data_IF_507810027969
#
_entry.id   IF_507810027969
#
_cell.length_a   1.000
_cell.length_b   1.000
_cell.length_c   1.000
_cell.angle_alpha   90.00
_cell.angle_beta   90.00
_cell.angle_gamma   90.00
#
_symmetry.space_group_name_H-M   'P 1'
#
loop_
_entity.id
_entity.type
_entity.pdbx_description
1 polymer ?
#
# COMPACT_ATOMS: atom_id res chain seq x y z
N UNK A 1 12.54 -7.39 -16.51
CA UNK A 1 11.55 -7.15 -16.16
C UNK A 1 10.42 -7.70 -17.25
N UNK A 2 9.89 -8.36 -17.14
CA UNK A 2 8.71 -9.10 -18.25
C UNK A 2 7.56 -8.30 -17.67
N UNK A 3 6.51 -8.01 -18.50
CA UNK A 3 5.44 -7.21 -18.59
C UNK A 3 4.53 -7.39 -18.92
N UNK A 4 3.24 -7.84 -18.68
CA UNK A 4 1.84 -8.84 -19.11
C UNK A 4 0.53 -8.14 -18.74
N UNK A 5 -0.32 -8.13 -19.95
CA UNK A 5 -1.41 -7.54 -19.66
C UNK A 5 -2.25 -8.90 -19.01
N UNK A 6 -3.15 -8.97 -17.87
CA UNK A 6 -3.51 -9.90 -17.30
C UNK A 6 -4.98 -9.89 -18.20
N UNK A 7 -5.77 -10.99 -18.20
CA UNK A 7 -6.78 -11.49 -17.99
C UNK A 7 -7.99 -10.66 -17.65
N UNK A 8 -9.35 -10.78 -18.24
CA UNK A 8 -10.30 -10.24 -17.09
C UNK A 8 -10.78 -11.10 -16.17
N UNK A 9 -10.78 -12.42 -15.99
CA UNK A 9 -10.66 -13.35 -15.27
C UNK A 9 -10.05 -13.04 -14.22
N UNK A 10 -8.29 -13.13 -14.34
CA UNK A 10 -7.25 -12.82 -13.37
C UNK A 10 -7.59 -11.36 -12.80
N UNK A 11 -7.94 -10.40 -13.65
CA UNK A 11 -7.99 -8.88 -13.00
C UNK A 11 -9.00 -9.08 -11.61
N UNK A 12 -10.42 -9.68 -12.10
CA UNK A 12 -11.54 -9.75 -11.03
C UNK A 12 -10.83 -10.80 -9.95
N UNK A 13 -10.33 -11.78 -10.00
CA UNK A 13 -10.20 -12.37 -8.74
C UNK A 13 -8.86 -11.41 -7.96
N UNK A 14 -7.34 -11.40 -9.03
CA UNK A 14 -7.11 -10.74 -8.14
C UNK A 14 -7.26 -9.21 -6.93
N UNK A 15 -8.15 -8.42 -7.98
CA UNK A 15 -8.81 -7.34 -7.02
C UNK A 15 -10.12 -7.76 -5.84
N UNK A 16 -10.12 -8.90 -6.52
CA UNK A 16 -11.26 -9.23 -5.11
C UNK A 16 -10.05 -10.10 -4.17
N UNK A 17 -9.69 -10.68 -4.35
CA UNK A 17 -8.40 -11.02 -3.41
C UNK A 17 -7.75 -9.64 -1.86
N UNK A 18 -7.41 -8.41 -2.98
CA UNK A 18 -6.82 -7.01 -2.70
C UNK A 18 -8.11 -6.87 -1.92
N UNK A 19 -9.09 -6.36 -2.46
CA UNK A 19 -10.75 -5.94 -1.66
C UNK A 19 -10.57 -6.77 -0.42
N UNK A 20 -10.35 -8.03 -0.46
CA UNK A 20 -10.63 -8.97 1.18
C UNK A 20 -9.68 -8.21 2.07
N UNK A 21 -8.01 -8.45 1.44
CA UNK A 21 -7.04 -8.30 2.71
C UNK A 21 -7.23 -6.94 3.16
N UNK A 22 -7.83 -5.62 2.01
CA UNK A 22 -7.57 -4.75 2.83
C UNK A 22 -8.77 -3.76 3.26
N UNK A 23 -10.01 -4.64 3.17
CA UNK A 23 -11.32 -4.74 3.92
C UNK A 23 -11.79 -2.98 3.29
N UNK A 24 -11.43 -3.07 2.02
CA UNK A 24 -11.75 -2.33 1.17
C UNK A 24 -12.35 -2.19 -1.00
N UNK A 25 -13.62 -1.43 -1.02
CA UNK A 25 -14.24 -1.49 -2.01
C UNK A 25 -12.69 -0.48 -3.15
N UNK A 26 -12.42 -1.59 -4.61
CA UNK A 26 -12.57 -0.63 -5.28
C UNK A 26 -13.16 -0.68 -6.60
N UNK A 27 -13.30 0.44 -7.39
CA UNK A 27 -13.77 0.37 -8.74
C UNK A 27 -13.76 -0.66 -9.64
N UNK A 28 -14.66 -0.68 -10.92
CA UNK A 28 -14.18 -1.47 -11.76
C UNK A 28 -13.30 -1.08 -12.73
N UNK A 29 -12.12 -1.90 -12.64
CA UNK A 29 -10.89 -1.36 -13.26
C UNK A 29 -10.62 -2.63 -13.88
N UNK A 30 -10.44 -1.61 -15.27
CA UNK A 30 -9.69 -2.67 -16.64
C UNK A 30 -8.56 -2.79 -17.33
N UNK A 31 -8.03 -4.09 -17.44
CA UNK A 31 -6.73 -3.84 -17.95
C UNK A 31 -5.37 -3.74 -17.04
N UNK A 32 -5.42 -4.57 -16.16
CA UNK A 32 -4.23 -4.70 -15.02
C UNK A 32 -3.43 -5.03 -15.86
N UNK A 33 -1.76 -4.60 -16.02
CA UNK A 33 -0.70 -4.69 -16.43
C UNK A 33 -0.02 -5.31 -14.90
N UNK A 34 0.59 -6.53 -15.20
CA UNK A 34 1.76 -7.02 -14.16
C UNK A 34 2.74 -6.83 -14.60
N UNK A 35 4.10 -6.88 -14.12
CA UNK A 35 5.18 -6.17 -14.21
C UNK A 35 6.29 -7.39 -13.14
N UNK A 36 6.96 -8.02 -13.53
CA UNK A 36 7.32 -9.20 -12.87
C UNK A 36 8.60 -8.52 -12.30
N UNK A 37 9.10 -8.20 -11.32
CA UNK A 37 10.53 -8.30 -10.74
C UNK A 37 11.57 -8.95 -10.17
N UNK A 38 12.57 -8.22 -9.21
CA UNK A 38 13.10 -9.70 -8.46
C UNK A 38 12.73 -10.02 -7.71
N UNK A 39 13.05 -11.61 -7.13
CA UNK A 39 12.64 -12.45 -5.94
C UNK A 39 11.29 -12.36 -5.90
N UNK A 40 10.79 -13.05 -7.32
CA UNK A 40 9.20 -13.19 -7.49
C UNK A 40 8.41 -12.27 -7.27
N UNK A 41 8.77 -10.94 -6.63
CA UNK A 41 7.80 -9.50 -6.59
C UNK A 41 7.43 -9.10 -7.91
N UNK A 42 5.44 -8.33 -7.77
CA UNK A 42 5.22 -8.02 -9.27
C UNK A 42 4.69 -7.01 -8.89
N UNK A 43 4.43 -5.86 -9.63
CA UNK A 43 4.02 -4.85 -9.50
C UNK A 43 2.57 -4.70 -10.45
N UNK A 44 1.40 -4.58 -10.10
CA UNK A 44 0.41 -4.24 -11.03
C UNK A 44 -0.04 -3.04 -10.81
N UNK A 45 -0.51 -2.88 -12.14
CA UNK A 45 -0.75 -1.18 -12.18
C UNK A 45 -1.95 -1.45 -13.61
N UNK A 46 -2.70 -0.26 -12.80
CA UNK A 46 -3.86 -0.52 -13.37
C UNK A 46 -4.62 1.52 -13.03
N UNK A 47 -5.94 1.92 -13.79
CA UNK A 47 -6.02 3.35 -13.55
C UNK A 47 -6.50 3.83 -12.17
N UNK A 48 -5.64 4.14 -11.75
CA UNK A 48 -5.82 4.62 -9.96
C UNK A 48 -5.27 3.35 -9.00
N UNK A 49 -4.60 2.59 -9.81
CA UNK A 49 -4.16 1.76 -8.84
C UNK A 49 -2.60 1.28 -9.01
N UNK A 50 -1.75 1.18 -8.22
CA UNK A 50 -0.23 0.46 -8.09
C UNK A 50 -0.10 -0.21 -6.71
N UNK A 51 0.10 -1.35 -6.89
CA UNK A 51 0.20 -2.55 -6.01
C UNK A 51 1.71 -3.06 -6.00
N UNK A 52 2.23 -3.03 -4.93
CA UNK A 52 2.92 -4.19 -4.59
C UNK A 52 2.67 -5.62 -4.08
N UNK A 53 3.05 -6.72 -5.24
CA UNK A 53 2.91 -8.46 -4.13
C UNK A 53 4.32 -8.30 -4.22
N UNK A 54 4.19 -9.12 -2.72
CA UNK A 54 5.48 -9.74 -2.27
C UNK A 54 5.32 -10.90 -1.95
N UNK A 55 4.88 -12.06 -1.92
CA UNK A 55 4.94 -13.22 -1.15
C UNK A 55 3.20 -13.04 -2.02
N UNK A 56 2.70 -13.61 -0.65
CA UNK A 56 1.12 -13.50 -0.57
C UNK A 56 0.63 -12.19 0.01
N UNK A 57 1.40 -10.77 0.12
CA UNK A 57 1.74 -9.91 0.64
C UNK A 57 1.04 -8.89 -0.61
N UNK A 58 0.13 -7.37 -0.23
CA UNK A 58 -0.41 -6.88 -1.55
C UNK A 58 -0.16 -5.50 -0.94
N UNK A 59 0.49 -4.51 -1.12
CA UNK A 59 1.18 -3.43 -0.69
C UNK A 59 0.49 -2.08 -1.38
N UNK A 60 0.05 -1.25 -1.27
CA UNK A 60 -0.62 -0.23 -2.09
C UNK A 60 0.98 0.63 -2.35
N UNK A 61 1.19 1.16 -3.65
CA UNK A 61 2.47 2.70 -3.59
C UNK A 61 2.07 3.96 -2.96
N UNK A 62 3.42 4.20 -2.44
CA UNK A 62 3.18 4.95 -1.47
C UNK A 62 3.21 6.57 -2.41
N UNK A 63 3.05 6.51 -4.27
CA UNK A 63 2.27 7.40 -4.71
C UNK A 63 1.14 7.27 -4.95
N UNK A 64 0.33 6.41 -4.16
CA UNK A 64 -1.30 6.31 -4.34
C UNK A 64 -1.97 7.46 -3.37
N UNK A 65 -1.75 8.18 -2.72
CA UNK A 65 -1.94 8.98 -1.88
C UNK A 65 -3.64 9.01 -1.34
N UNK A 66 -4.52 8.90 -3.02
CA UNK A 66 -6.08 8.98 -2.75
C UNK A 66 -6.28 7.57 -2.58
N UNK A 67 -5.69 6.40 -2.55
CA UNK A 67 -5.68 5.35 -1.90
C UNK A 67 -5.24 4.89 -0.26
N UNK A 68 -4.45 5.74 -0.08
CA UNK A 68 -3.51 6.01 0.73
C UNK A 68 -4.45 6.18 2.78
N UNK A 69 -5.18 7.40 1.59
CA UNK A 69 -6.40 8.17 2.86
C UNK A 69 -7.38 6.94 3.15
N UNK A 70 -7.36 5.91 2.73
CA UNK A 70 -8.38 5.63 3.06
C UNK A 70 -8.47 4.32 4.02
N UNK A 71 -6.73 4.48 4.11
CA UNK A 71 -6.18 2.90 5.13
C UNK A 71 -5.94 3.87 6.51
N UNK A 72 -6.10 2.97 7.94
CA UNK A 72 -5.64 3.52 8.92
C UNK A 72 -4.49 4.33 9.30
N UNK A 73 -4.50 5.34 9.88
CA UNK A 73 -2.82 5.87 10.09
C UNK A 73 -2.55 5.77 10.98
N UNK A 74 -1.25 6.36 11.42
CA UNK A 74 -0.12 6.79 12.43
C UNK A 74 0.28 7.92 11.86
N UNK A 75 0.51 9.00 12.75
CA UNK A 75 0.62 10.18 12.54
C UNK A 75 2.07 10.15 13.86
N UNK A 76 3.54 10.20 13.26
CA UNK A 76 4.92 10.48 13.95
C UNK A 76 5.38 11.44 13.84
N UNK A 77 6.33 11.70 14.90
CA UNK A 77 6.58 13.28 15.22
C UNK A 77 8.42 13.36 13.82
N UNK A 78 8.54 14.36 13.84
CA UNK A 78 10.03 14.93 12.64
C UNK A 78 10.71 13.85 12.89
N UNK A 79 11.06 14.17 13.95
CA UNK A 79 12.85 12.94 14.68
C UNK A 79 12.10 11.92 13.99
N UNK A 80 11.15 11.29 14.16
CA UNK A 80 11.01 9.46 13.55
C UNK A 80 11.65 9.41 11.86
N UNK A 81 10.85 10.72 11.53
CA UNK A 81 10.87 10.61 9.84
C UNK A 81 12.26 10.14 8.92
N UNK A 82 12.93 11.05 9.60
CA UNK A 82 14.82 10.86 8.61
C UNK A 82 14.89 9.32 9.15
N UNK A 83 14.29 8.49 10.10
CA UNK A 83 14.84 7.06 10.60
C UNK A 83 14.33 6.26 9.47
N UNK A 84 12.85 6.26 9.56
CA UNK A 84 11.92 5.66 8.60
C UNK A 84 11.93 6.15 7.40
N UNK A 85 12.66 7.17 6.70
CA UNK A 85 13.23 7.10 5.28
C UNK A 85 14.06 6.23 4.79
N UNK A 86 14.70 5.93 5.89
CA UNK A 86 15.75 4.86 6.10
C UNK A 86 15.39 3.46 6.09
N UNK A 87 14.23 3.40 6.04
CA UNK A 87 13.82 1.41 6.50
C UNK A 87 13.79 1.29 7.28
N UNK A 88 13.74 2.11 8.71
CA UNK A 88 13.46 2.05 10.37
C UNK A 88 12.25 1.41 10.81
N UNK A 89 11.99 0.48 11.26
CA UNK A 89 10.40 0.38 11.81
C UNK A 89 9.88 2.01 12.98
N UNK A 90 8.48 1.70 12.84
CA UNK A 90 8.08 3.00 13.77
C UNK A 90 8.34 2.21 15.18
N UNK A 91 8.87 3.28 16.16
CA UNK A 91 8.83 2.73 17.38
C UNK A 91 8.03 3.82 18.85
N UNK A 92 6.80 3.32 19.07
CA UNK A 92 6.10 3.58 20.12
C UNK A 92 6.19 5.64 20.74
N UNK A 93 7.76 5.81 21.20
CA UNK A 93 7.65 6.99 21.18
C UNK A 93 7.44 8.03 20.03
N UNK A 94 7.80 7.78 19.08
CA UNK A 94 7.58 8.56 17.83
C UNK A 94 6.17 8.71 17.65
N UNK A 95 5.41 8.45 18.05
CA UNK A 95 4.06 8.04 17.60
C UNK A 95 3.35 9.36 18.06
N UNK A 96 2.57 10.23 17.77
CA UNK A 96 1.48 11.50 17.91
C UNK A 96 -0.09 10.88 18.56
N UNK A 97 -0.23 10.82 17.39
CA UNK A 97 -1.69 10.48 16.92
C UNK A 97 -1.69 8.82 15.91
N UNK A 98 -3.03 8.09 16.39
CA UNK A 98 -3.33 6.98 15.44
C UNK A 98 -4.73 6.41 15.44
N UNK A 99 -5.11 6.16 14.47
CA UNK A 99 -6.19 5.60 14.14
C UNK A 99 -6.73 4.44 15.18
N UNK A 100 -8.06 3.97 15.23
CA UNK A 100 -8.50 2.28 15.89
C UNK A 100 -7.51 1.50 14.43
N UNK A 101 -7.11 0.59 14.76
CA UNK A 101 -6.77 -0.56 14.15
C UNK A 101 -6.46 -2.19 14.81
N UNK A 102 -6.58 -3.01 13.75
CA UNK A 102 -6.00 -4.44 14.34
C UNK A 102 -5.12 -4.97 14.22
N UNK A 103 -4.06 -5.91 15.19
CA UNK A 103 -3.09 -6.25 14.53
C UNK A 103 -2.87 -7.22 13.32
N UNK A 104 -1.55 -6.58 12.49
CA UNK A 104 -1.55 -7.56 11.40
C UNK A 104 -2.40 -6.90 10.25
N UNK A 105 -2.86 -5.63 10.62
CA UNK A 105 -3.29 -4.85 9.10
C UNK A 105 -2.19 -3.90 9.36
N UNK A 106 -2.63 -3.36 7.85
CA UNK A 106 -2.34 -2.54 7.01
C UNK A 106 -2.09 -1.01 7.70
N UNK A 107 -1.22 0.00 7.90
CA UNK A 107 -1.31 1.43 8.31
C UNK A 107 -0.55 1.80 7.68
N UNK A 108 -0.98 3.19 7.19
CA UNK A 108 -0.07 4.33 6.54
C UNK A 108 0.63 4.94 7.83
N UNK A 109 2.13 5.54 7.59
CA UNK A 109 2.50 6.28 8.46
C UNK A 109 2.76 7.83 7.97
N UNK A 110 2.65 8.94 8.37
CA UNK A 110 2.38 10.22 7.94
C UNK A 110 3.23 10.72 9.11
N UNK A 111 3.55 12.17 8.55
CA UNK A 111 4.40 13.24 9.12
C UNK A 111 3.28 14.12 9.69
N UNK A 112 3.75 14.61 10.83
CA UNK A 112 2.83 15.82 11.97
C UNK A 112 2.51 17.12 10.67
N UNK A 113 3.73 17.62 10.60
CA UNK A 113 3.92 18.95 10.25
C UNK A 113 2.84 19.38 8.53
N UNK A 114 3.15 18.70 7.34
CA UNK A 114 2.61 18.49 6.20
C UNK A 114 1.51 17.58 5.72
N UNK A 115 1.70 16.27 7.20
CA UNK A 115 0.18 15.12 6.32
C UNK A 115 0.93 14.23 5.22
N UNK A 116 2.07 14.28 5.00
CA UNK A 116 3.11 13.46 3.82
C UNK A 116 3.13 11.67 4.42
N UNK A 117 2.84 11.09 3.55
CA UNK A 117 2.85 9.93 3.75
C UNK A 117 4.32 9.17 3.41
N UNK A 118 4.69 8.75 5.21
CA UNK A 118 6.17 7.86 4.76
C UNK A 118 6.23 6.48 3.87
#
# INVERSE_FOLDING_TARGET
MKSNLISKSETATLLKTVSEKWGMEFPKIKNLKVHEIADGAQIIMGQGIKILKINDEYLPFLSETQMLEKFPHVTVDMGAVKFMCKGANVMRPGIKTHNEFEKEKIVCIVEESQHKFL
#
